data_IF_787980997195
#
_entry.id   IF_787980997195
#
_cell.length_a   1.000
_cell.length_b   1.000
_cell.length_c   1.000
_cell.angle_alpha   90.00
_cell.angle_beta   90.00
_cell.angle_gamma   90.00
#
_symmetry.space_group_name_H-M   'P 1'
#
loop_
_entity.id
_entity.type
_entity.pdbx_description
1 polymer ?
#
# COMPACT_ATOMS: atom_id res chain seq x y z
N UNK A 1 25.05 22.91 26.69
CA UNK A 1 24.19 23.59 25.99
C UNK A 1 23.24 24.98 27.07
N UNK A 2 23.56 26.10 26.80
CA UNK A 2 22.73 26.82 27.51
C UNK A 2 21.57 26.32 27.69
N UNK A 3 20.88 26.84 29.17
CA UNK A 3 19.33 26.53 29.79
C UNK A 3 18.07 26.83 28.36
N UNK A 4 18.57 28.15 27.89
CA UNK A 4 17.61 28.61 26.98
C UNK A 4 17.69 28.30 25.75
N UNK A 5 19.05 27.77 25.01
CA UNK A 5 18.50 27.46 24.01
C UNK A 5 18.29 25.42 23.90
N UNK A 6 18.69 24.49 24.88
CA UNK A 6 17.83 24.04 25.14
C UNK A 6 16.35 24.21 25.55
N UNK A 7 15.66 24.97 25.92
CA UNK A 7 13.91 25.15 25.95
C UNK A 7 13.91 25.56 24.36
N UNK A 8 14.46 25.64 23.86
CA UNK A 8 13.48 26.19 22.56
C UNK A 8 14.01 25.30 21.57
N UNK A 9 14.77 24.44 21.84
CA UNK A 9 15.10 22.83 21.01
C UNK A 9 13.95 22.38 21.13
N UNK A 10 13.88 21.96 22.34
CA UNK A 10 12.88 21.14 22.84
C UNK A 10 11.35 21.12 22.67
N UNK A 11 11.02 22.51 22.54
CA UNK A 11 9.68 23.07 22.28
C UNK A 11 9.69 22.91 20.88
N UNK A 12 11.03 22.87 19.97
CA UNK A 12 10.56 23.25 18.48
C UNK A 12 10.56 21.92 18.28
N UNK A 13 10.99 20.96 18.70
CA UNK A 13 10.99 19.29 18.35
C UNK A 13 10.21 18.96 18.36
N UNK A 14 9.36 19.07 20.03
CA UNK A 14 7.83 18.71 20.16
C UNK A 14 7.14 19.36 19.47
N UNK A 15 7.25 20.35 18.99
CA UNK A 15 6.03 21.23 17.67
C UNK A 15 6.19 20.88 16.18
N UNK A 16 7.56 20.34 16.21
CA UNK A 16 7.49 19.87 14.28
C UNK A 16 8.59 18.57 14.03
N UNK A 17 7.51 17.46 13.74
CA UNK A 17 8.11 16.47 13.96
C UNK A 17 9.23 16.35 12.27
N UNK A 18 9.27 17.27 11.15
CA UNK A 18 10.00 17.82 10.40
C UNK A 18 11.56 18.35 11.19
N UNK A 19 11.51 19.29 12.20
CA UNK A 19 12.98 19.57 12.63
C UNK A 19 13.25 18.63 13.84
N UNK A 20 12.22 18.02 14.58
CA UNK A 20 13.33 16.32 14.44
C UNK A 20 13.85 15.72 14.09
N UNK A 21 13.49 15.38 12.84
CA UNK A 21 14.09 14.49 11.79
C UNK A 21 14.97 15.26 11.67
N UNK A 22 15.02 16.22 11.51
CA UNK A 22 16.27 17.25 10.47
C UNK A 22 17.77 16.91 11.49
N UNK A 23 17.45 17.24 13.19
CA UNK A 23 18.21 17.41 14.16
C UNK A 23 19.07 15.94 14.20
N UNK A 24 17.90 14.64 14.23
CA UNK A 24 18.13 13.33 14.00
C UNK A 24 18.64 12.37 13.40
N UNK A 25 18.96 13.05 12.09
CA UNK A 25 18.78 12.10 10.77
C UNK A 25 20.37 11.51 11.18
N UNK A 26 21.43 12.03 11.32
CA UNK A 26 22.50 11.58 11.16
C UNK A 26 22.65 10.80 12.23
N UNK A 27 22.05 10.64 13.27
CA UNK A 27 22.31 9.97 14.89
C UNK A 27 21.59 8.63 14.34
N UNK A 28 20.16 8.31 13.36
CA UNK A 28 19.87 7.22 13.23
C UNK A 28 20.46 6.39 12.15
N UNK A 29 20.85 7.20 11.22
CA UNK A 29 21.49 6.97 9.85
C UNK A 29 22.65 7.52 9.38
N UNK A 30 23.53 6.56 8.58
CA UNK A 30 24.90 7.54 8.37
C UNK A 30 24.94 8.03 7.22
N UNK A 31 23.56 7.75 6.31
CA UNK A 31 23.51 8.28 5.41
C UNK A 31 23.28 9.73 5.12
N UNK A 32 23.90 10.51 4.19
CA UNK A 32 23.67 12.35 3.74
C UNK A 32 22.19 12.29 4.07
N UNK A 33 21.63 13.22 5.02
CA UNK A 33 20.38 13.54 4.95
C UNK A 33 19.87 14.61 3.21
N UNK A 34 18.84 14.42 2.50
CA UNK A 34 18.42 15.01 1.64
C UNK A 34 17.39 16.01 2.09
N UNK A 35 17.60 16.81 2.19
CA UNK A 35 16.23 17.79 2.52
C UNK A 35 15.55 17.83 1.32
N UNK A 36 13.98 18.38 1.30
CA UNK A 36 13.39 18.25 0.50
C UNK A 36 12.04 18.25 0.21
N UNK A 37 11.17 18.95 -0.24
CA UNK A 37 9.85 19.18 0.17
C UNK A 37 8.66 17.76 0.73
N UNK A 38 9.44 16.35 0.31
CA UNK A 38 8.72 15.15 0.30
C UNK A 38 9.34 14.79 1.65
N UNK A 39 10.28 14.89 2.22
CA UNK A 39 10.71 14.69 3.38
C UNK A 39 10.01 15.62 4.48
N UNK A 40 9.78 16.77 4.24
CA UNK A 40 8.85 18.00 5.36
C UNK A 40 7.06 17.05 4.53
N UNK A 41 7.22 16.94 3.64
CA UNK A 41 5.35 16.50 3.79
C UNK A 41 5.11 14.94 3.89
N UNK A 42 5.91 14.16 4.47
CA UNK A 42 5.84 12.95 4.90
C UNK A 42 5.90 13.33 6.68
N UNK A 43 6.53 14.01 6.78
CA UNK A 43 6.19 14.89 8.44
C UNK A 43 5.32 15.27 8.94
N UNK A 44 5.05 16.23 7.80
CA UNK A 44 3.48 16.75 8.18
C UNK A 44 2.34 15.85 8.22
N UNK A 45 2.18 14.59 7.51
CA UNK A 45 1.53 14.17 7.42
C UNK A 45 1.11 13.21 8.54
N UNK A 46 2.55 12.60 9.04
CA UNK A 46 2.89 11.55 9.87
C UNK A 46 2.24 12.74 11.00
N UNK A 47 2.79 13.52 11.23
CA UNK A 47 2.48 14.55 12.67
C UNK A 47 0.80 14.95 12.41
N UNK A 48 0.02 15.17 11.52
CA UNK A 48 -1.61 15.26 11.24
C UNK A 48 -2.13 13.95 11.90
N UNK A 49 -2.05 12.37 10.67
CA UNK A 49 -2.63 11.53 11.56
C UNK A 49 -2.38 11.09 13.01
N UNK A 50 -1.54 11.72 13.62
CA UNK A 50 -1.51 11.34 15.07
C UNK A 50 -1.97 13.04 16.12
N UNK A 51 -2.56 13.77 15.46
CA UNK A 51 -2.72 15.30 15.83
C UNK A 51 -3.56 15.02 17.41
N UNK A 52 -5.08 13.66 17.79
CA UNK A 52 -5.11 13.44 19.09
C UNK A 52 -3.96 13.30 19.87
N UNK A 53 -2.94 12.43 19.76
CA UNK A 53 -2.04 12.05 20.66
C UNK A 53 -0.82 13.04 20.67
N UNK A 54 -0.42 14.18 20.14
CA UNK A 54 0.43 15.19 20.08
C UNK A 54 -0.45 16.78 20.17
N UNK A 55 -1.78 16.69 20.42
CA UNK A 55 -2.32 17.43 21.41
C UNK A 55 -2.32 18.70 19.90
N UNK A 56 -2.43 18.24 18.52
CA UNK A 56 -2.07 19.62 17.41
C UNK A 56 -3.76 20.03 16.87
N UNK A 57 -3.70 21.47 17.12
CA UNK A 57 -5.21 21.79 16.38
C UNK A 57 -4.40 22.06 14.65
N UNK A 58 -5.18 21.24 13.58
CA UNK A 58 -4.72 21.48 12.06
C UNK A 58 -5.63 22.85 11.57
N UNK A 59 -4.61 23.60 11.31
CA UNK A 59 -4.89 24.80 10.41
C UNK A 59 -6.20 24.81 9.53
N UNK A 60 -7.56 25.87 9.63
CA UNK A 60 -7.85 26.08 8.57
C UNK A 60 -7.11 26.34 7.35
N UNK A 61 -7.23 25.55 6.21
CA UNK A 61 -6.44 26.42 5.07
C UNK A 61 -7.56 26.15 4.00
N UNK A 62 -7.80 27.50 3.13
CA UNK A 62 -8.94 27.96 2.10
C UNK A 62 -8.23 27.26 0.63
N UNK A 63 -8.47 26.32 0.03
CA UNK A 63 -7.90 25.76 -0.71
C UNK A 63 -8.08 26.83 -2.39
N UNK A 64 -7.24 26.90 -3.28
CA UNK A 64 -7.16 27.76 -4.50
C UNK A 64 -8.18 27.17 -5.13
N UNK A 65 -9.25 27.81 -5.75
CA UNK A 65 -9.97 27.23 -7.23
C UNK A 65 -8.41 26.78 -8.08
N UNK A 66 -8.95 25.32 -8.25
CA UNK A 66 -8.26 24.79 -8.98
C UNK A 66 -9.37 24.49 -10.33
N UNK A 67 -8.53 24.47 -11.77
CA UNK A 67 -9.15 23.87 -12.81
C UNK A 67 -9.62 22.36 -13.08
N UNK A 68 -10.40 22.04 -13.32
CA UNK A 68 -11.18 20.63 -13.13
C UNK A 68 -10.28 19.28 -13.43
N UNK A 69 -8.97 19.36 -14.25
CA UNK A 69 -8.02 18.67 -14.70
C UNK A 69 -7.03 18.31 -13.75
N UNK A 70 -7.09 19.08 -12.59
CA UNK A 70 -5.74 19.24 -11.50
C UNK A 70 -5.72 17.98 -10.17
N UNK A 71 -5.22 17.37 -10.29
CA UNK A 71 -5.26 16.27 -9.10
C UNK A 71 -5.32 17.29 -7.63
N UNK A 72 -5.91 16.77 -6.74
CA UNK A 72 -5.74 17.28 -5.11
C UNK A 72 -5.59 16.38 -4.19
N UNK A 73 -3.91 16.48 -3.53
CA UNK A 73 -3.74 15.52 -2.80
C UNK A 73 -3.51 16.27 -1.07
N UNK A 74 -4.82 16.33 -0.65
CA UNK A 74 -5.01 16.83 0.63
C UNK A 74 -5.86 15.66 1.45
N UNK A 75 -4.68 15.16 2.41
CA UNK A 75 -5.55 14.53 3.48
C UNK A 75 -6.24 14.60 4.94
N UNK A 76 -6.93 16.22 4.72
CA UNK A 76 -7.20 16.74 5.81
C UNK A 76 -8.91 16.43 5.81
N UNK A 77 -9.18 14.99 5.44
CA UNK A 77 -10.75 14.59 5.49
C UNK A 77 -11.10 14.47 6.34
N UNK A 78 -10.45 14.29 7.97
CA UNK A 78 -11.10 13.72 8.76
C UNK A 78 -11.06 12.42 9.12
N UNK A 79 -9.90 11.66 8.04
CA UNK A 79 -9.99 10.21 8.24
C UNK A 79 -8.85 9.42 9.22
N UNK A 80 -9.26 8.26 9.58
CA UNK A 80 -8.67 7.72 10.97
C UNK A 80 -7.41 7.58 10.78
N UNK A 81 -7.26 6.35 9.51
CA UNK A 81 -6.10 5.69 9.22
C UNK A 81 -5.45 6.19 7.63
N UNK A 82 -4.45 5.99 7.67
CA UNK A 82 -3.51 6.08 6.23
C UNK A 82 -3.22 4.88 5.56
N UNK A 83 -3.47 4.86 3.90
CA UNK A 83 -2.50 4.27 3.09
C UNK A 83 -2.04 5.43 1.98
N UNK A 84 -0.29 4.82 2.48
CA UNK A 84 1.05 5.89 1.77
C UNK A 84 1.28 5.00 0.53
N UNK A 85 1.41 5.07 -0.49
CA UNK A 85 2.19 4.51 -1.76
C UNK A 85 2.79 5.07 -2.30
N UNK A 86 4.01 4.71 -2.16
CA UNK A 86 5.66 5.72 -2.43
C UNK A 86 6.20 4.60 -3.23
N UNK A 87 7.32 5.19 -4.39
CA UNK A 87 8.26 4.04 -4.42
C UNK A 87 9.09 3.83 -3.72
N UNK A 88 9.84 2.67 -4.04
CA UNK A 88 11.00 2.10 -3.55
C UNK A 88 12.16 3.11 -2.98
N UNK A 89 12.84 3.15 -1.74
CA UNK A 89 14.24 3.82 -1.82
C UNK A 89 13.57 5.43 -1.14
N UNK A 90 12.17 6.09 -1.36
CA UNK A 90 11.94 7.26 -0.91
C UNK A 90 11.77 7.37 0.60
N UNK A 91 12.56 6.98 1.78
CA UNK A 91 12.93 7.19 2.81
C UNK A 91 11.61 6.91 3.92
N UNK A 92 10.20 6.53 3.12
CA UNK A 92 8.92 6.24 4.22
C UNK A 92 9.60 5.58 4.97
N UNK A 93 10.42 4.30 5.30
CA UNK A 93 10.36 3.42 5.88
C UNK A 93 11.19 4.54 7.35
N UNK A 94 11.96 5.28 7.26
CA UNK A 94 12.23 6.06 7.97
C UNK A 94 11.88 7.09 8.75
N UNK A 95 10.95 7.80 8.22
CA UNK A 95 10.43 8.72 9.01
C UNK A 95 8.99 8.28 9.64
N UNK A 96 8.54 7.21 9.02
CA UNK A 96 6.56 6.93 9.51
C UNK A 96 7.23 5.47 10.68
N UNK A 97 8.61 4.54 10.38
CA UNK A 97 8.85 3.47 11.61
C UNK A 97 9.99 3.65 11.83
N UNK A 98 10.84 4.90 11.72
CA UNK A 98 11.74 4.64 12.88
C UNK A 98 11.97 6.44 13.69
N UNK A 99 11.08 7.69 12.76
CA UNK A 99 11.31 8.49 13.76
C UNK A 99 10.17 9.13 13.90
N UNK A 100 8.58 8.31 13.66
CA UNK A 100 7.32 8.70 13.67
C UNK A 100 7.23 8.24 14.96
N UNK A 101 8.00 6.94 15.81
CA UNK A 101 6.88 6.38 16.96
C UNK A 101 8.37 6.84 17.88
N UNK A 102 9.68 7.10 17.89
CA UNK A 102 10.36 7.83 19.00
C UNK A 102 9.74 9.59 19.34
N UNK A 103 9.32 10.12 17.64
CA UNK A 103 8.41 11.64 18.37
C UNK A 103 7.47 11.74 19.20
N UNK A 104 6.45 10.38 18.54
CA UNK A 104 5.26 10.57 19.39
C UNK A 104 5.91 10.20 20.87
N UNK A 105 6.75 9.96 21.09
CA UNK A 105 6.95 9.53 22.95
C UNK A 105 8.39 10.69 23.39
N UNK A 106 7.63 12.08 22.95
CA UNK A 106 8.43 13.25 23.56
C UNK A 106 6.69 13.89 23.85
N UNK A 107 5.73 13.42 23.40
CA UNK A 107 4.34 14.43 23.37
C UNK A 107 3.26 13.03 24.66
N UNK A 108 3.61 11.96 24.28
CA UNK A 108 2.53 10.83 25.12
C UNK A 108 3.59 9.22 25.35
N UNK A 109 3.07 8.63 26.14
CA UNK A 109 3.91 7.27 26.68
C UNK A 109 2.83 6.46 26.10
N UNK A 110 2.54 6.42 24.32
CA UNK A 110 2.11 5.25 23.97
C UNK A 110 2.84 3.77 23.70
N UNK A 111 1.73 3.41 23.19
CA UNK A 111 1.97 1.78 22.31
C UNK A 111 1.82 1.85 20.71
N UNK A 112 3.67 1.76 20.20
CA UNK A 112 3.99 2.12 18.62
C UNK A 112 3.58 0.47 18.35
N UNK A 113 3.48 0.18 17.29
CA UNK A 113 3.49 -1.15 17.01
C UNK A 113 4.08 -1.30 15.34
N UNK A 114 4.97 -1.60 14.88
CA UNK A 114 5.74 -1.79 13.48
C UNK A 114 5.82 -3.05 13.58
N UNK A 115 5.27 -2.95 11.96
CA UNK A 115 4.95 -4.68 11.68
C UNK A 115 5.73 -4.66 10.00
N UNK A 116 6.45 -5.29 9.49
CA UNK A 116 7.37 -5.87 8.36
C UNK A 116 7.32 -7.28 7.81
N UNK A 117 7.51 -7.62 6.56
CA UNK A 117 7.30 -8.56 6.17
C UNK A 117 8.13 -9.77 6.62
N UNK A 118 9.54 -9.36 7.23
CA UNK A 118 10.24 -10.06 7.69
C UNK A 118 10.96 -9.38 8.76
N UNK A 119 11.53 -10.04 9.83
CA UNK A 119 12.54 -9.89 11.15
C UNK A 119 13.62 -9.31 10.66
N UNK A 120 14.57 -9.15 10.07
CA UNK A 120 15.58 -8.83 9.85
C UNK A 120 15.33 -7.31 9.41
N UNK A 121 14.11 -6.85 8.69
CA UNK A 121 13.85 -5.64 8.78
C UNK A 121 13.45 -4.52 9.98
N UNK A 122 12.40 -5.56 10.43
CA UNK A 122 11.86 -4.77 12.27
C UNK A 122 13.11 -4.63 13.06
N UNK A 123 14.50 -5.76 13.22
CA UNK A 123 15.67 -5.95 14.06
C UNK A 123 16.08 -4.23 13.56
N UNK A 124 16.27 -3.90 12.14
CA UNK A 124 17.18 -2.70 11.80
C UNK A 124 16.39 -1.52 12.15
N UNK A 125 15.18 -1.32 12.32
CA UNK A 125 14.20 -0.16 12.38
C UNK A 125 14.44 -0.09 13.77
N UNK A 126 14.11 -0.71 14.98
CA UNK A 126 14.64 -1.37 15.99
C UNK A 126 15.88 -0.52 16.49
N UNK A 127 16.63 -0.95 15.87
CA UNK A 127 18.06 -0.55 16.14
C UNK A 127 18.45 0.92 15.66
N UNK A 128 18.11 1.51 14.71
CA UNK A 128 18.09 3.12 14.53
C UNK A 128 16.68 3.84 15.42
N UNK A 129 16.09 3.38 15.89
CA UNK A 129 14.97 4.11 17.17
C UNK A 129 16.00 4.10 18.28
N UNK A 130 16.96 2.92 18.67
CA UNK A 130 18.11 2.93 20.15
C UNK A 130 18.70 3.57 19.65
N UNK A 131 19.46 3.96 18.29
CA UNK A 131 20.47 4.60 18.49
C UNK A 131 19.89 6.40 18.82
N UNK A 132 18.83 6.63 18.45
CA UNK A 132 17.97 8.45 18.50
C UNK A 132 17.99 8.33 20.02
N UNK A 133 17.32 7.05 20.71
CA UNK A 133 17.14 7.65 22.48
C UNK A 133 17.97 7.37 23.02
N UNK A 134 19.19 7.05 22.52
CA UNK A 134 20.40 6.90 23.46
C UNK A 134 21.62 7.60 23.05
N UNK A 135 21.09 8.78 22.43
CA UNK A 135 22.47 9.50 22.19
C UNK A 135 22.09 10.42 22.95
N UNK A 136 23.99 11.31 22.88
CA UNK A 136 23.90 11.94 24.28
C UNK A 136 22.75 13.17 23.64
N UNK A 137 23.05 13.73 22.36
CA UNK A 137 22.51 14.71 22.09
C UNK A 137 20.83 15.14 22.37
N UNK A 138 20.04 13.53 22.00
CA UNK A 138 18.73 13.56 22.56
C UNK A 138 18.36 13.19 24.44
N UNK A 139 19.11 12.39 24.80
CA UNK A 139 19.17 12.52 26.65
C UNK A 139 19.62 14.15 27.20
N UNK A 140 20.43 14.86 26.74
CA UNK A 140 20.01 16.06 26.88
C UNK A 140 19.20 16.84 26.62
N UNK A 141 18.17 16.31 25.87
CA UNK A 141 17.37 17.41 25.66
C UNK A 141 15.95 16.77 25.87
N UNK A 142 15.82 15.44 26.43
CA UNK A 142 14.98 14.75 26.66
C UNK A 142 15.22 13.71 27.92
N UNK A 143 15.88 14.41 29.09
CA UNK A 143 15.86 13.60 30.37
C UNK A 143 15.49 12.46 30.64
N UNK A 144 14.36 12.95 30.62
CA UNK A 144 12.79 12.35 31.27
C UNK A 144 12.43 11.31 30.33
N UNK A 145 12.66 10.74 29.50
CA UNK A 145 12.85 9.70 28.48
C UNK A 145 13.70 8.67 28.91
N UNK A 146 13.94 7.48 29.66
CA UNK A 146 14.56 6.51 29.42
C UNK A 146 14.20 5.30 29.51
N UNK A 147 14.99 4.04 28.59
CA UNK A 147 14.98 3.12 28.11
C UNK A 147 15.14 2.24 29.44
N UNK A 148 13.98 1.29 30.22
CA UNK A 148 14.30 0.48 30.68
C UNK A 148 13.88 -0.42 30.18
N UNK A 149 13.64 -1.36 29.21
CA UNK A 149 13.95 -2.48 28.12
C UNK A 149 13.91 -2.28 27.45
N UNK A 150 15.27 -2.92 26.52
CA UNK A 150 15.90 -2.73 25.36
C UNK A 150 15.84 -4.46 24.68
N UNK A 151 15.14 -4.54 24.69
CA UNK A 151 14.85 -6.06 23.56
C UNK A 151 14.86 -6.64 22.42
N UNK A 152 15.40 -7.37 21.26
CA UNK A 152 14.76 -7.64 20.62
C UNK A 152 13.73 -7.46 19.98
N UNK A 153 13.42 -6.22 19.30
CA UNK A 153 12.08 -6.46 19.26
C UNK A 153 10.56 -5.84 20.18
N UNK A 154 11.57 -5.17 21.19
CA UNK A 154 11.08 -4.48 21.98
C UNK A 154 11.65 -3.21 22.53
N UNK A 155 10.94 -2.10 22.82
CA UNK A 155 11.76 -0.80 23.78
C UNK A 155 10.86 -0.55 24.86
N UNK A 156 10.71 -0.56 26.09
CA UNK A 156 10.05 0.08 27.00
C UNK A 156 10.82 1.23 27.72
N UNK A 157 10.11 2.43 27.86
CA UNK A 157 10.49 3.53 28.52
C UNK A 157 10.06 3.68 29.97
N UNK A 158 10.77 4.79 31.18
CA UNK A 158 10.31 4.76 32.24
C UNK A 158 9.18 4.84 32.68
N UNK A 159 8.20 5.72 31.75
CA UNK A 159 6.61 5.72 31.43
C UNK A 159 5.85 4.71 31.44
N UNK A 160 6.09 3.67 31.01
CA UNK A 160 5.49 2.87 30.25
C UNK A 160 5.00 2.73 28.79
N UNK A 161 5.62 3.55 27.79
CA UNK A 161 5.57 3.74 27.10
C UNK A 161 6.56 2.47 26.52
N UNK A 162 6.16 1.77 24.80
CA UNK A 162 6.35 0.53 24.31
C UNK A 162 6.84 1.14 23.25
N UNK A 163 7.17 0.35 22.82
CA UNK A 163 8.18 -0.07 20.87
C UNK A 163 7.87 -1.21 20.21
N UNK A 164 6.63 -1.91 19.69
CA UNK A 164 7.35 -3.26 19.14
C UNK A 164 7.98 -3.38 17.50
N UNK A 165 8.94 -3.82 17.30
CA UNK A 165 9.11 -4.27 16.00
C UNK A 165 9.13 -5.65 15.89
N UNK A 166 7.80 -6.02 14.62
CA UNK A 166 7.61 -7.21 14.67
C UNK A 166 7.52 -7.85 13.22
N UNK A 167 7.40 -9.11 13.01
CA UNK A 167 6.76 -9.43 11.44
C UNK A 167 5.93 -9.75 11.86
N UNK A 168 4.77 -10.05 10.37
CA UNK A 168 3.66 -10.09 9.91
C UNK A 168 3.11 -11.31 10.74
N UNK A 169 4.23 -12.25 10.93
CA UNK A 169 3.82 -13.55 11.68
C UNK A 169 4.04 -14.03 12.75
N UNK A 170 4.55 -12.64 13.46
CA UNK A 170 4.71 -13.10 14.99
C UNK A 170 3.67 -12.08 15.56
N UNK A 171 2.51 -11.48 14.93
CA UNK A 171 2.15 -10.03 15.50
C UNK A 171 0.93 -10.91 16.70
N UNK A 172 1.68 -11.68 17.49
CA UNK A 172 -0.11 -12.34 18.63
C UNK A 172 0.57 -11.65 20.17
N UNK A 173 -0.69 -11.33 20.34
CA UNK A 173 -0.57 -10.94 22.19
C UNK A 173 -0.09 -9.39 22.55
N UNK A 174 0.12 -8.65 21.56
CA UNK A 174 0.33 -7.48 21.30
C UNK A 174 -0.70 -6.58 20.95
N UNK A 175 -1.13 -5.53 21.40
CA UNK A 175 -1.80 -4.05 21.23
C UNK A 175 -1.32 -3.00 20.76
N UNK A 176 -1.60 -2.05 20.17
CA UNK A 176 -1.03 -0.93 19.49
C UNK A 176 -2.20 0.06 19.99
N UNK A 177 -2.05 2.06 20.00
CA UNK A 177 -2.35 2.70 20.07
C UNK A 177 -1.88 3.48 18.56
N UNK A 178 -0.20 2.90 18.08
CA UNK A 178 -0.32 3.16 16.36
C UNK A 178 0.28 2.43 16.09
N UNK A 179 -0.66 1.64 14.89
CA UNK A 179 0.61 0.69 14.25
C UNK A 179 0.49 0.98 12.66
N UNK A 180 1.90 1.18 12.54
CA UNK A 180 2.42 0.78 10.78
C UNK A 180 2.74 0.12 10.29
N UNK A 181 2.72 -0.37 9.18
CA UNK A 181 2.20 -1.88 8.53
C UNK A 181 3.43 -1.09 7.83
N UNK A 182 4.73 -1.96 7.40
CA UNK A 182 5.81 -1.26 6.59
C UNK A 182 6.15 -2.14 5.70
N UNK A 183 5.79 -1.91 4.49
CA UNK A 183 6.24 -2.85 3.65
C UNK A 183 6.02 -4.33 3.71
N UNK A 184 4.67 -4.79 4.25
CA UNK A 184 3.98 -6.22 4.46
C UNK A 184 4.02 -7.08 3.50
N UNK A 185 4.27 -6.77 2.46
CA UNK A 185 4.48 -8.21 1.26
C UNK A 185 6.26 -8.06 0.39
N UNK A 186 6.95 -9.04 0.57
CA UNK A 186 8.27 -9.20 -0.25
C UNK A 186 7.69 -8.54 -1.71
N UNK A 187 8.31 -7.63 -2.30
CA UNK A 187 8.32 -7.71 -3.56
C UNK A 187 8.38 -8.60 -4.38
N UNK A 188 9.83 -8.97 -4.47
CA UNK A 188 10.31 -10.34 -5.40
C UNK A 188 9.51 -11.41 -5.38
N UNK A 189 8.93 -11.79 -3.80
CA UNK A 189 8.39 -12.64 -3.97
C UNK A 189 7.22 -12.58 -4.27
N UNK A 190 6.17 -11.75 -4.26
CA UNK A 190 4.50 -10.91 -4.31
C UNK A 190 4.56 -11.58 -6.18
N UNK A 191 5.81 -11.18 -7.11
CA UNK A 191 5.79 -11.65 -8.12
C UNK A 191 5.54 -12.96 -8.85
N UNK A 192 6.42 -13.67 -7.83
CA UNK A 192 6.57 -15.45 -8.11
C UNK A 192 5.31 -16.38 -7.71
N UNK A 193 4.78 -15.18 -6.32
CA UNK A 193 3.92 -16.29 -5.74
C UNK A 193 2.26 -15.72 -5.23
N UNK A 194 1.27 -15.60 -5.70
CA UNK A 194 0.42 -15.13 -5.31
C UNK A 194 -0.03 -15.38 -3.80
N UNK A 195 0.04 -16.37 -3.13
CA UNK A 195 0.42 -16.81 -1.81
C UNK A 195 0.56 -15.43 -0.88
N UNK A 196 1.63 -15.16 -1.35
CA UNK A 196 2.43 -14.02 -0.38
C UNK A 196 1.36 -12.92 -0.34
N UNK A 197 1.18 -12.94 -0.97
CA UNK A 197 -0.33 -11.63 -1.37
C UNK A 197 -1.07 -11.80 -0.43
N UNK A 198 -2.19 -12.93 -0.79
CA UNK A 198 -2.74 -13.75 0.03
C UNK A 198 -2.62 -13.81 1.56
N UNK A 199 -1.99 -14.04 1.96
CA UNK A 199 -1.38 -14.25 3.37
C UNK A 199 -1.03 -12.86 3.84
N UNK A 200 -0.53 -11.61 3.33
CA UNK A 200 -0.56 -10.63 3.43
C UNK A 200 -2.19 -9.70 4.32
N UNK A 201 -2.39 -9.94 3.14
CA UNK A 201 -3.98 -9.90 3.43
C UNK A 201 -4.92 -10.35 4.13
N UNK A 202 -4.58 -12.09 4.31
CA UNK A 202 -4.96 -12.33 5.26
C UNK A 202 -4.73 -12.01 7.08
N UNK A 203 -2.99 -12.08 7.05
CA UNK A 203 -3.00 -11.08 8.48
C UNK A 203 -3.64 -10.14 8.62
N UNK A 204 -3.83 -8.76 7.50
CA UNK A 204 -5.17 -7.68 7.28
C UNK A 204 -5.86 -7.38 8.04
N UNK A 205 -6.64 -8.81 7.68
CA UNK A 205 -8.19 -8.99 7.85
C UNK A 205 -8.40 -9.46 9.10
N UNK A 206 -7.62 -10.43 9.54
CA UNK A 206 -7.66 -11.86 10.65
C UNK A 206 -6.50 -11.42 12.07
N UNK A 207 -5.89 -10.22 11.94
CA UNK A 207 -4.96 -10.16 13.12
C UNK A 207 -5.06 -8.84 13.75
N UNK A 208 -4.32 -8.08 12.48
CA UNK A 208 -4.46 -6.68 12.91
C UNK A 208 -5.33 -6.20 13.59
N UNK A 209 -7.03 -6.52 13.55
CA UNK A 209 -7.89 -5.72 14.00
C UNK A 209 -8.26 -6.18 15.83
N UNK A 210 -7.38 -7.42 15.88
CA UNK A 210 -7.58 -7.87 17.29
C UNK A 210 -6.32 -7.08 18.05
N UNK A 211 -5.44 -6.14 17.42
CA UNK A 211 -4.23 -5.45 18.01
C UNK A 211 -4.70 -4.10 18.42
N UNK A 212 -5.98 -3.56 17.87
CA UNK A 212 -6.46 -1.88 18.49
C UNK A 212 -6.49 -1.83 20.15
N UNK A 213 -5.94 -1.11 20.25
CA UNK A 213 -6.09 -1.09 22.03
C UNK A 213 -7.27 -0.16 22.08
N UNK A 214 -7.92 0.58 21.27
CA UNK A 214 -8.98 1.45 21.24
C UNK A 214 -9.52 2.04 20.06
N UNK A 215 -10.61 1.33 19.63
CA UNK A 215 -11.20 1.64 18.24
C UNK A 215 -11.39 2.93 17.75
N UNK A 216 -11.43 3.88 18.63
CA UNK A 216 -12.08 5.49 18.13
C UNK A 216 -10.48 6.22 18.09
N UNK A 217 -8.72 5.73 18.25
CA UNK A 217 -8.02 6.70 18.74
C UNK A 217 -6.98 5.82 18.30
N UNK A 218 -7.03 4.58 18.10
CA UNK A 218 -6.18 3.70 17.15
C UNK A 218 -5.86 4.25 15.82
N UNK A 219 -4.48 4.67 15.14
CA UNK A 219 -3.99 4.53 13.93
C UNK A 219 -3.72 3.56 13.65
N UNK A 220 -3.90 3.05 12.28
CA UNK A 220 -3.24 1.99 11.06
C UNK A 220 -2.68 3.27 10.36
N UNK A 221 -1.44 3.06 9.92
CA UNK A 221 -0.33 3.18 8.61
C UNK A 221 -0.32 2.25 7.41
N UNK A 222 -0.88 2.00 6.51
CA UNK A 222 -0.31 1.52 5.74
C UNK A 222 0.64 1.91 4.72
N UNK A 223 1.82 1.72 4.74
CA UNK A 223 3.04 2.34 4.45
C UNK A 223 3.67 1.27 3.13
N UNK A 224 3.58 1.45 1.84
CA UNK A 224 4.01 0.48 0.94
C UNK A 224 4.03 1.40 -0.58
N UNK A 225 4.76 -0.06 -1.27
CA UNK A 225 4.48 0.53 -2.95
C UNK A 225 3.48 0.02 -3.29
N UNK A 226 3.08 0.03 -4.57
CA UNK A 226 1.99 -0.72 -5.01
C UNK A 226 3.14 -2.08 -6.01
N UNK A 227 2.12 -3.39 -6.04
CA UNK A 227 2.80 -4.29 -6.36
C UNK A 227 1.69 -5.45 -7.22
N UNK A 228 0.63 -5.04 -7.05
CA UNK A 228 -0.65 -5.48 -7.78
C UNK A 228 -1.73 -4.90 -7.54
N UNK A 229 -2.43 -4.86 -8.40
CA UNK A 229 -4.30 -4.47 -7.95
C UNK A 229 -4.74 -4.96 -7.02
N UNK A 230 -4.22 -6.14 -6.41
CA UNK A 230 -5.09 -7.09 -5.38
C UNK A 230 -3.95 -7.00 -4.06
N UNK A 231 -3.25 -5.78 -3.87
CA UNK A 231 -2.20 -5.99 -2.80
C UNK A 231 -3.22 -5.12 -1.60
N UNK A 232 -2.19 -5.20 -0.66
CA UNK A 232 -3.00 -4.28 0.43
C UNK A 232 -3.74 -3.29 0.01
N UNK A 233 -3.17 -1.89 -0.06
CA UNK A 233 -3.79 -1.01 -0.96
C UNK A 233 -4.93 -1.02 -1.83
N UNK A 234 -4.71 -1.82 -2.83
CA UNK A 234 -5.94 -2.01 -3.74
C UNK A 234 -7.09 -3.33 -2.75
N UNK A 235 -7.25 -3.87 -2.18
CA UNK A 235 -8.17 -4.59 -1.18
C UNK A 235 -8.54 -3.13 -0.32
N UNK A 236 -7.93 -2.36 0.37
CA UNK A 236 -8.64 -1.05 1.34
C UNK A 236 -9.14 -0.37 -0.11
N UNK A 237 -8.59 0.30 -1.01
CA UNK A 237 -9.49 0.74 -2.17
C UNK A 237 -10.44 0.42 -1.97
N UNK A 238 -10.89 -1.08 -2.90
CA UNK A 238 -11.80 -1.57 -3.31
C UNK A 238 -13.44 -2.33 -2.39
N UNK A 239 -12.58 -1.69 -1.02
CA UNK A 239 -13.79 -2.40 -0.27
C UNK A 239 -14.18 -0.80 0.56
N UNK A 240 -15.34 -0.17 0.38
CA UNK A 240 -16.08 0.95 0.44
C UNK A 240 -16.17 1.22 2.09
N UNK A 241 -16.37 0.11 2.74
CA UNK A 241 -16.78 0.33 4.26
C UNK A 241 -15.12 0.76 4.86
N UNK A 242 -14.02 0.06 4.41
CA UNK A 242 -12.63 0.22 4.28
C UNK A 242 -12.21 1.42 3.66
N UNK A 243 -12.64 1.38 2.97
CA UNK A 243 -11.62 2.86 2.51
C UNK A 243 -12.52 4.40 2.78
N UNK A 244 -13.53 4.06 3.44
CA UNK A 244 -14.29 5.16 4.08
C UNK A 244 -13.33 5.70 4.90
N UNK A 245 -12.47 4.69 5.68
CA UNK A 245 -11.82 5.26 7.18
C UNK A 245 -10.49 5.79 6.58
N UNK A 246 -9.72 5.60 5.50
CA UNK A 246 -8.58 5.91 5.12
C UNK A 246 -8.45 7.45 4.25
N UNK A 247 -7.12 8.12 4.59
CA UNK A 247 -6.64 8.99 3.54
C UNK A 247 -6.04 8.12 3.05
N UNK A 248 -5.90 8.51 1.73
CA UNK A 248 -5.08 7.78 0.74
C UNK A 248 -4.36 8.74 -0.11
N UNK A 249 -2.92 8.41 0.14
CA UNK A 249 -1.59 9.42 -1.04
C UNK A 249 -0.76 8.11 -1.62
N UNK A 250 -0.96 8.70 -2.70
CA UNK A 250 -0.61 8.34 -3.50
C UNK A 250 0.60 9.24 -4.55
N UNK A 251 1.87 8.52 -4.62
CA UNK A 251 3.00 9.90 -4.88
C UNK A 251 3.41 8.54 -5.89
N UNK A 252 3.72 8.92 -7.64
CA UNK A 252 4.37 8.16 -8.80
C UNK A 252 6.05 8.90 -8.55
N UNK A 253 6.89 8.67 -9.04
CA UNK A 253 7.94 8.43 -9.17
C UNK A 253 8.10 9.58 -10.40
N UNK A 254 7.35 9.54 -11.30
CA UNK A 254 7.22 10.46 -12.31
C UNK A 254 5.57 11.36 -12.29
N UNK A 255 5.76 12.55 -11.81
CA UNK A 255 3.60 12.77 -11.96
C UNK A 255 3.23 12.69 -13.00
N UNK A 256 1.94 11.75 -13.48
CA UNK A 256 1.27 11.78 -14.74
C UNK A 256 0.21 12.67 -14.61
N UNK A 257 -0.18 13.48 -13.90
CA UNK A 257 -1.38 14.24 -13.53
C UNK A 257 -0.66 15.87 -13.21
N UNK A 258 -1.19 16.91 -13.32
CA UNK A 258 -0.69 18.16 -12.77
C UNK A 258 -1.81 18.24 -11.46
N UNK A 259 -1.18 17.93 -10.47
CA UNK A 259 -1.07 18.01 -9.14
C UNK A 259 -1.33 19.03 -8.00
N UNK A 260 -2.34 19.24 -7.55
CA UNK A 260 -1.71 20.29 -6.24
C UNK A 260 -1.45 19.31 -4.81
N UNK A 261 -0.47 19.24 -3.87
CA UNK A 261 0.06 18.58 -2.62
C UNK A 261 -0.45 19.63 -2.20
N UNK A 262 -1.54 19.54 -1.02
CA UNK A 262 -1.57 20.63 0.63
C UNK A 262 -1.05 19.64 1.47
N UNK A 263 -0.03 20.56 1.98
CA UNK A 263 1.03 20.16 3.25
C UNK A 263 -0.36 20.41 4.57
N UNK A 264 -0.31 19.25 5.03
CA UNK A 264 -1.51 19.42 6.23
C UNK A 264 -1.49 20.67 7.87
N UNK A 265 -0.19 20.43 7.82
CA UNK A 265 0.13 21.36 8.55
C UNK A 265 0.25 22.71 8.46
N UNK A 266 1.25 23.17 7.88
CA UNK A 266 1.95 24.71 6.98
C UNK A 266 0.84 24.76 6.10
N UNK A 267 0.25 23.96 5.97
CA UNK A 267 -0.93 25.03 5.01
C UNK A 267 -0.58 25.12 3.56
N UNK A 268 1.34 24.96 3.05
CA UNK A 268 1.97 25.54 1.79
C UNK A 268 1.45 24.84 0.56
N UNK A 269 1.14 25.06 -0.33
CA UNK A 269 0.55 24.40 -1.52
C UNK A 269 1.87 23.87 -2.39
N UNK A 270 2.21 23.08 -3.01
CA UNK A 270 3.34 22.46 -3.71
C UNK A 270 2.80 21.99 -5.35
N UNK A 271 2.82 22.86 -6.07
CA UNK A 271 2.36 22.31 -7.44
C UNK A 271 3.61 21.37 -8.44
N UNK A 272 2.88 20.32 -8.27
CA UNK A 272 3.59 19.38 -9.53
C UNK A 272 2.79 19.40 -10.78
N UNK A 273 4.06 19.35 -11.74
CA UNK A 273 3.31 19.38 -13.30
C UNK A 273 3.42 17.76 -13.68
N UNK A 274 2.24 17.32 -14.50
CA UNK A 274 2.51 16.07 -15.33
C UNK A 274 4.12 16.12 -16.00
N UNK A 275 5.14 15.36 -15.86
CA UNK A 275 6.58 14.92 -16.09
C UNK A 275 7.46 15.15 -15.51
N UNK A 276 6.83 15.99 -13.71
CA UNK A 276 8.02 16.20 -13.05
C UNK A 276 8.26 14.96 -11.92
N UNK A 277 9.75 14.89 -11.47
CA UNK A 277 10.25 14.16 -10.51
C UNK A 277 9.82 14.37 -9.71
N UNK A 278 9.46 13.13 -8.24
CA UNK A 278 9.14 13.03 -7.34
C UNK A 278 10.16 13.84 -6.51
N UNK A 279 11.67 12.97 -6.53
CA UNK A 279 12.70 13.54 -5.99
C UNK A 279 13.88 13.48 -6.78
N UNK A 280 14.04 14.50 -7.26
CA UNK A 280 15.15 14.57 -8.61
C UNK A 280 16.52 15.07 -7.70
N UNK A 281 16.46 15.24 -6.44
CA UNK A 281 17.54 15.81 -5.84
C UNK A 281 18.51 14.27 -5.69
N UNK A 282 17.49 13.36 -5.22
CA UNK A 282 18.21 12.04 -4.85
C UNK A 282 18.50 10.90 -6.26
N UNK A 283 17.33 11.13 -7.09
CA UNK A 283 17.07 10.20 -8.27
C UNK A 283 17.90 10.55 -9.61
N UNK A 284 17.98 11.94 -9.38
CA UNK A 284 18.43 12.38 -10.89
C UNK A 284 17.14 12.07 -12.31
N UNK A 285 18.14 11.11 -12.56
CA UNK A 285 17.04 10.78 -13.98
C UNK A 285 16.53 9.26 -13.69
N UNK A 286 14.94 9.41 -14.13
CA UNK A 286 14.11 7.93 -13.85
C UNK A 286 14.70 7.03 -15.16
N UNK A 287 14.71 7.91 -16.25
CA UNK A 287 14.47 6.80 -17.22
C UNK A 287 15.75 6.11 -17.37
N UNK A 288 17.23 6.30 -16.64
CA UNK A 288 18.33 5.20 -16.56
C UNK A 288 17.52 4.54 -15.69
N UNK A 289 16.78 4.70 -14.63
CA UNK A 289 16.36 3.87 -13.30
C UNK A 289 14.99 2.50 -14.37
N UNK A 290 14.15 3.57 -14.78
CA UNK A 290 13.25 2.31 -15.83
C UNK A 290 13.74 1.54 -16.99
N UNK A 291 15.19 1.97 -17.56
CA UNK A 291 15.71 0.95 -18.15
C UNK A 291 16.61 -0.20 -17.49
N UNK A 292 16.71 -0.02 -15.84
CA UNK A 292 17.65 -0.83 -15.37
C UNK A 292 16.69 -2.16 -14.48
N UNK A 293 14.95 -1.37 -14.37
CA UNK A 293 14.35 -2.16 -13.51
C UNK A 293 12.94 -2.94 -14.65
N UNK A 294 12.96 -2.61 -16.17
CA UNK A 294 12.19 -2.64 -16.70
C UNK A 294 10.81 -2.28 -16.62
N UNK A 295 10.05 -1.79 -17.59
CA UNK A 295 8.62 -1.30 -18.07
C UNK A 295 7.50 -1.75 -16.63
N UNK A 296 7.52 -3.39 -16.60
CA UNK A 296 6.21 -3.50 -15.93
C UNK A 296 6.45 -3.04 -13.98
N UNK A 297 7.87 -3.43 -13.76
CA UNK A 297 8.28 -2.80 -12.54
C UNK A 297 8.38 -1.19 -12.70
N UNK A 298 8.84 -0.44 -13.43
CA UNK A 298 8.49 0.66 -13.22
C UNK A 298 6.95 0.93 -13.24
N UNK A 299 6.05 0.78 -13.92
CA UNK A 299 4.72 1.16 -13.72
C UNK A 299 4.10 0.60 -12.47
N UNK A 300 4.37 -0.28 -12.06
CA UNK A 300 4.08 -0.23 -10.74
C UNK A 300 4.07 -0.15 -9.56
N UNK A 301 5.57 -0.04 -9.21
CA UNK A 301 6.41 -0.09 -8.44
C UNK A 301 6.82 1.93 -8.09
N UNK A 302 7.21 2.41 -8.98
CA UNK A 302 7.79 3.39 -9.19
C UNK A 302 6.51 4.35 -9.88
N UNK A 303 5.43 3.93 -10.84
CA UNK A 303 4.67 4.78 -11.59
C UNK A 303 3.09 4.50 -10.42
N UNK A 304 3.45 3.65 -9.40
CA UNK A 304 2.27 3.29 -8.30
C UNK A 304 0.77 2.99 -8.95
N UNK A 305 0.97 2.23 -10.24
CA UNK A 305 0.23 1.70 -11.08
C UNK A 305 0.19 0.40 -11.57
N UNK A 306 -0.29 -0.52 -10.60
CA UNK A 306 -0.12 -1.80 -10.61
C UNK A 306 -0.76 -2.33 -11.82
N UNK A 307 -0.80 -2.91 -13.07
CA UNK A 307 -1.03 -3.44 -13.71
C UNK A 307 -1.50 -5.04 -13.69
N UNK A 308 -2.58 -5.70 -14.22
CA UNK A 308 -2.83 -6.58 -13.84
C UNK A 308 -1.71 -8.11 -14.75
N UNK A 309 -0.88 -8.35 -14.49
CA UNK A 309 0.24 -8.94 -14.29
C UNK A 309 0.61 -9.29 -16.01
N UNK A 310 1.62 -9.26 -16.43
CA UNK A 310 1.84 -9.74 -18.29
C UNK A 310 0.98 -11.01 -18.63
N UNK A 311 0.98 -11.65 -17.74
CA UNK A 311 0.63 -13.25 -17.79
C UNK A 311 -1.39 -13.03 -18.75
N UNK A 312 -1.52 -11.71 -18.34
CA UNK A 312 -3.17 -11.91 -19.28
C UNK A 312 -2.63 -11.60 -20.78
N UNK A 313 -2.88 -12.54 -22.19
CA UNK A 313 -2.92 -12.37 -23.17
C UNK A 313 -3.30 -11.77 -23.34
N UNK A 314 -4.43 -11.07 -23.05
CA UNK A 314 -5.60 -10.05 -23.48
C UNK A 314 -5.61 -8.79 -22.68
N UNK A 315 -5.04 -7.32 -22.86
CA UNK A 315 -4.85 -6.71 -22.18
C UNK A 315 -6.16 -5.66 -22.30
N UNK A 316 -6.51 -5.08 -21.28
CA UNK A 316 -8.01 -3.92 -21.16
C UNK A 316 -7.88 -3.05 -22.69
N UNK A 317 -7.15 -2.31 -23.12
CA UNK A 317 -7.08 -1.56 -24.17
C UNK A 317 -7.47 -2.36 -25.53
N UNK A 318 -7.72 -3.94 -25.47
CA UNK A 318 -7.30 -4.52 -26.31
C UNK A 318 -9.16 -4.84 -26.32
N UNK A 319 -9.88 -5.00 -25.23
CA UNK A 319 -11.19 -5.04 -25.48
C UNK A 319 -11.76 -3.60 -25.83
N UNK A 320 -13.11 -3.65 -26.97
CA UNK A 320 -13.72 -2.78 -27.06
C UNK A 320 -15.08 -3.36 -27.03
N UNK A 321 -15.69 -2.45 -26.06
CA UNK A 321 -17.53 -2.71 -25.80
C UNK A 321 -18.07 -2.03 -26.83
N UNK A 322 -18.84 -2.21 -27.69
CA UNK A 322 -19.90 -2.66 -28.32
C UNK A 322 -21.22 -2.87 -28.03
N UNK A 323 -22.38 -1.77 -28.32
CA UNK A 323 -23.80 -2.15 -28.17
C UNK A 323 -24.11 -3.38 -29.26
N UNK A 324 -24.80 -4.58 -28.92
CA UNK A 324 -25.61 -5.44 -29.87
C UNK A 324 -26.05 -4.81 -31.15
N UNK A 325 -26.92 -3.81 -31.40
CA UNK A 325 -26.85 -3.58 -33.02
C UNK A 325 -26.15 -3.36 -33.78
N UNK A 326 -24.47 -2.99 -33.44
CA UNK A 326 -23.21 -2.55 -34.19
C UNK A 326 -22.70 -3.81 -34.43
N UNK A 327 -23.10 -5.23 -33.69
CA UNK A 327 -22.42 -6.36 -33.83
C UNK A 327 -23.00 -7.03 -34.50
N UNK A 328 -22.03 -7.91 -35.75
CA UNK A 328 -22.33 -9.12 -36.61
C UNK A 328 -23.25 -9.83 -35.77
N UNK A 329 -24.61 -10.67 -35.91
CA UNK A 329 -25.02 -11.74 -35.11
C UNK A 329 -24.50 -12.90 -35.53
N UNK A 330 -24.55 -13.57 -34.13
CA UNK A 330 -24.25 -14.77 -33.94
C UNK A 330 -24.22 -15.96 -35.25
N UNK A 331 -25.59 -15.62 -35.76
CA UNK A 331 -25.76 -16.42 -37.04
C UNK A 331 -24.52 -16.23 -38.40
N UNK A 332 -24.25 -15.28 -38.30
CA UNK A 332 -22.79 -14.61 -39.34
C UNK A 332 -21.56 -15.44 -38.95
N UNK A 333 -21.32 -16.04 -38.13
CA UNK A 333 -20.57 -16.77 -37.16
C UNK A 333 -19.56 -18.34 -37.84
N UNK A 334 -18.11 -17.49 -38.29
CA UNK A 334 -17.76 -18.91 -38.71
C UNK A 334 -17.33 -19.84 -37.52
N UNK A 335 -17.29 -19.59 -36.27
CA UNK A 335 -17.28 -20.46 -35.21
C UNK A 335 -17.33 -19.94 -33.58
N UNK A 336 -18.14 -20.75 -32.98
CA UNK A 336 -18.42 -20.25 -31.73
C UNK A 336 -17.83 -21.22 -30.77
N UNK A 337 -17.69 -20.43 -29.98
CA UNK A 337 -16.65 -21.26 -28.75
C UNK A 337 -17.20 -20.87 -27.72
N UNK A 338 -16.87 -22.18 -26.45
CA UNK A 338 -16.80 -21.41 -24.98
C UNK A 338 -15.43 -22.29 -24.39
N UNK A 339 -15.22 -21.20 -23.64
CA UNK A 339 -13.45 -21.43 -23.18
C UNK A 339 -13.89 -21.61 -21.30
N UNK A 340 -12.98 -22.61 -21.08
CA UNK A 340 -13.28 -23.08 -19.33
C UNK A 340 -12.03 -23.59 -18.81
N UNK A 341 -12.03 -22.60 -17.16
CA UNK A 341 -11.14 -22.99 -16.45
C UNK A 341 -11.69 -23.34 -15.28
N UNK A 342 -11.57 -25.05 -15.11
CA UNK A 342 -11.85 -25.66 -13.77
C UNK A 342 -11.15 -25.96 -12.83
N UNK A 343 -12.23 -25.67 -11.35
CA UNK A 343 -11.31 -26.06 -10.50
C UNK A 343 -10.63 -27.40 -10.21
N UNK A 344 -9.88 -27.33 -9.84
CA UNK A 344 -8.66 -28.48 -9.82
C UNK A 344 -9.33 -29.73 -8.23
N UNK A 345 -10.16 -29.14 -7.14
CA UNK A 345 -11.11 -30.06 -6.62
C UNK A 345 -12.66 -29.97 -6.50
N UNK A 346 -12.69 -31.14 -6.18
CA UNK A 346 -14.36 -31.23 -5.95
C UNK A 346 -14.68 -30.46 -4.56
N UNK A 347 -14.75 -29.21 -3.85
CA UNK A 347 -15.47 -29.03 -3.18
C UNK A 347 -15.59 -27.63 -3.18
N UNK A 348 -16.87 -27.45 -2.20
CA UNK A 348 -17.76 -25.89 -2.62
C UNK A 348 -17.13 -24.62 -2.13
N UNK A 349 -15.61 -24.95 -1.18
CA UNK A 349 -14.89 -24.04 -0.87
C UNK A 349 -13.57 -24.09 -1.66
N UNK A 350 -13.58 -24.29 -3.39
CA UNK A 350 -12.87 -24.65 -4.73
C UNK A 350 -12.76 -23.37 -4.95
N UNK A 351 -11.50 -23.22 -6.05
CA UNK A 351 -11.49 -22.15 -6.92
C UNK A 351 -12.46 -21.72 -7.88
N UNK A 352 -12.34 -20.48 -8.25
CA UNK A 352 -13.67 -20.21 -9.64
C UNK A 352 -13.62 -21.08 -11.12
N UNK A 353 -15.00 -21.25 -11.02
CA UNK A 353 -15.00 -21.92 -12.95
C UNK A 353 -14.94 -20.72 -13.50
N UNK A 354 -14.34 -20.49 -14.22
CA UNK A 354 -14.24 -19.18 -15.32
C UNK A 354 -14.54 -19.72 -16.51
N UNK A 355 -15.62 -19.09 -17.34
CA UNK A 355 -15.82 -19.40 -18.25
C UNK A 355 -16.38 -18.09 -19.39
N UNK A 356 -16.19 -18.38 -20.54
CA UNK A 356 -16.13 -17.36 -21.64
C UNK A 356 -16.91 -17.91 -22.31
N UNK A 357 -18.12 -17.01 -23.01
CA UNK A 357 -18.94 -17.52 -24.05
C UNK A 357 -18.47 -16.54 -25.61
N UNK A 358 -17.97 -17.30 -26.84
CA UNK A 358 -18.05 -15.76 -27.95
C UNK A 358 -18.15 -16.70 -29.22
N UNK A 359 -18.09 -15.81 -30.10
CA UNK A 359 -17.64 -16.36 -31.83
C UNK A 359 -16.86 -15.66 -32.59
N UNK A 360 -16.46 -15.85 -33.89
CA UNK A 360 -15.71 -15.06 -34.53
C UNK A 360 -16.55 -14.71 -35.68
N UNK A 361 -16.08 -13.26 -36.65
CA UNK A 361 -16.38 -13.11 -37.41
C UNK A 361 -15.66 -12.66 -38.01
N UNK A 362 -15.08 -12.97 -39.58
CA UNK A 362 -13.98 -11.79 -40.10
C UNK A 362 -12.60 -11.81 -39.13
N UNK A 363 -12.35 -12.55 -38.37
CA UNK A 363 -10.70 -12.29 -37.78
C UNK A 363 -11.28 -12.05 -36.22
N UNK A 364 -12.70 -10.76 -36.18
CA UNK A 364 -12.35 -10.66 -34.87
C UNK A 364 -13.38 -11.62 -33.88
N UNK A 365 -12.89 -11.39 -32.63
CA UNK A 365 -13.84 -12.30 -31.62
C UNK A 365 -14.78 -11.57 -30.81
N UNK A 366 -15.94 -11.71 -30.78
CA UNK A 366 -17.19 -10.77 -29.94
C UNK A 366 -17.25 -12.58 -28.81
N UNK A 367 -17.14 -11.49 -27.91
CA UNK A 367 -17.21 -11.97 -26.58
C UNK A 367 -18.78 -11.77 -25.99
N UNK A 368 -19.65 -12.81 -25.69
CA UNK A 368 -20.69 -12.45 -25.50
C UNK A 368 -21.41 -13.04 -24.08
N UNK A 369 -20.58 -13.51 -23.35
CA UNK A 369 -21.45 -13.93 -21.88
C UNK A 369 -19.64 -14.51 -21.33
N UNK A 370 -19.58 -13.90 -19.99
CA UNK A 370 -18.72 -14.29 -18.88
C UNK A 370 -19.10 -14.93 -17.90
N UNK A 371 -18.82 -15.43 -17.31
CA UNK A 371 -18.95 -16.66 -16.04
C UNK A 371 -18.16 -16.50 -15.20
N UNK A 372 -18.09 -15.79 -13.65
CA UNK A 372 -16.88 -16.40 -12.78
C UNK A 372 -17.91 -17.16 -11.38
N UNK A 373 -17.64 -18.23 -11.11
CA UNK A 373 -18.37 -19.03 -10.27
C UNK A 373 -17.77 -19.89 -9.24
N UNK A 374 -17.84 -20.32 -8.26
CA UNK A 374 -17.37 -20.88 -6.83
C UNK A 374 -18.29 -22.31 -7.60
N UNK A 375 -17.88 -23.50 -7.92
CA UNK A 375 -18.48 -24.59 -7.74
C UNK A 375 -17.23 -25.53 -8.14
N UNK A 376 -18.21 -26.99 -7.97
CA UNK A 376 -17.20 -27.56 -7.49
C UNK A 376 -16.97 -28.45 -8.71
N UNK A 377 -15.97 -29.33 -9.40
CA UNK A 377 -15.78 -30.20 -10.58
C UNK A 377 -17.27 -30.59 -11.08
N UNK A 378 -17.97 -31.80 -10.66
CA UNK A 378 -19.13 -32.23 -10.82
C UNK A 378 -20.36 -31.12 -11.60
N UNK A 379 -20.89 -30.44 -10.79
CA UNK A 379 -21.27 -29.36 -10.99
C UNK A 379 -20.67 -27.82 -12.74
N UNK A 380 -19.38 -28.16 -12.39
CA UNK A 380 -18.74 -27.55 -13.60
C UNK A 380 -18.88 -28.51 -14.96
N UNK A 381 -18.51 -29.38 -15.04
CA UNK A 381 -19.07 -30.15 -16.09
C UNK A 381 -20.16 -30.11 -16.54
N UNK A 382 -21.63 -30.06 -15.59
CA UNK A 382 -23.21 -30.07 -16.09
C UNK A 382 -23.35 -29.01 -16.42
N UNK A 383 -22.19 -27.61 -16.35
CA UNK A 383 -22.54 -26.42 -16.70
C UNK A 383 -22.03 -26.52 -18.48
N UNK A 384 -20.81 -27.32 -18.71
CA UNK A 384 -20.52 -27.24 -20.30
C UNK A 384 -21.53 -28.06 -20.57
N UNK A 385 -22.38 -29.04 -20.24
CA UNK A 385 -23.23 -30.24 -20.65
C UNK A 385 -24.30 -28.96 -21.07
N UNK A 386 -24.61 -28.42 -20.59
CA UNK A 386 -25.77 -27.32 -20.53
C UNK A 386 -25.61 -26.40 -21.71
N UNK A 387 -24.43 -25.49 -21.76
CA UNK A 387 -24.12 -24.93 -22.98
C UNK A 387 -23.59 -25.72 -24.22
N UNK A 388 -23.36 -26.79 -24.53
CA UNK A 388 -23.43 -27.20 -25.55
C UNK A 388 -25.39 -27.73 -25.65
N UNK A 389 -26.00 -27.74 -25.01
CA UNK A 389 -27.55 -28.11 -24.89
C UNK A 389 -28.00 -26.54 -26.23
N UNK A 390 -27.45 -25.90 -24.99
CA UNK A 390 -27.89 -24.40 -25.36
C UNK A 390 -27.76 -24.25 -27.18
N UNK A 391 -26.38 -24.64 -26.93
CA UNK A 391 -25.52 -23.66 -28.38
C UNK A 391 -24.73 -24.84 -29.34
N UNK A 392 -25.76 -25.75 -29.48
CA UNK A 392 -25.26 -26.88 -30.23
C UNK A 392 -24.17 -26.34 -31.23
N UNK A 393 -23.17 -27.75 -31.19
CA UNK A 393 -22.06 -27.45 -32.54
C UNK A 393 -20.99 -26.03 -31.87
N UNK A 394 -20.74 -25.67 -30.42
CA UNK A 394 -19.98 -24.70 -29.73
C UNK A 394 -18.67 -25.72 -29.57
N UNK A 395 -17.72 -24.99 -29.76
CA UNK A 395 -16.18 -25.46 -29.46
C UNK A 395 -16.36 -25.64 -28.39
N UNK A 396 -16.12 -26.81 -27.35
CA UNK A 396 -15.93 -26.93 -26.02
C UNK A 396 -14.34 -26.24 -25.95
N UNK A 397 -13.12 -25.63 -25.35
CA UNK A 397 -12.06 -25.63 -25.08
C UNK A 397 -11.78 -25.60 -23.23
N UNK A 398 -11.07 -26.28 -23.26
CA UNK A 398 -11.06 -26.87 -21.43
C UNK A 398 -9.16 -26.78 -21.39
N UNK A 399 -8.92 -26.81 -20.41
CA UNK A 399 -7.39 -26.42 -20.26
C UNK A 399 -7.11 -27.69 -19.70
N UNK A 400 -6.08 -28.64 -20.00
CA UNK A 400 -5.77 -30.01 -19.52
C UNK A 400 -4.72 -29.45 -18.06
N UNK A 401 -5.63 -29.36 -17.23
CA UNK A 401 -4.28 -29.38 -15.80
C UNK A 401 -3.63 -30.71 -15.45
N UNK A 402 -2.29 -30.66 -15.78
CA UNK A 402 -1.75 -32.02 -15.44
C UNK A 402 -2.00 -32.98 -14.53
N UNK A 403 -3.15 -33.31 -14.37
CA UNK A 403 -3.24 -34.51 -13.84
C UNK A 403 -4.37 -35.74 -14.36
N UNK A 404 -4.35 -35.85 -15.59
CA UNK A 404 -5.02 -36.36 -16.43
C UNK A 404 -6.48 -36.52 -16.15
N UNK A 405 -7.61 -35.37 -16.50
CA UNK A 405 -8.93 -35.07 -16.11
C UNK A 405 -9.73 -35.78 -16.95
N UNK A 406 -10.71 -36.48 -16.66
CA UNK A 406 -11.23 -37.03 -17.01
C UNK A 406 -12.66 -36.59 -18.04
N UNK A 407 -12.15 -35.24 -18.63
CA UNK A 407 -13.73 -34.40 -19.29
C UNK A 407 -13.33 -34.84 -20.63
N UNK A 408 -12.34 -35.27 -21.36
CA UNK A 408 -12.24 -35.92 -22.79
C UNK A 408 -13.53 -37.23 -22.64
#
# INVERSE_FOLDING_TARGET
>A
MEIIERVLKRTLYKKSFYEFVKAFWNVADPSKFVDGWLIQYYCETFQYMCKNWVGYDAPKIIMPEVSVDVEILDIRQNKQNLCLMVPPRHTKSMIFNVFGPVWLWLSSPIKAVSVSHTGGLATQMNTKRHRILNSTSFQELFPEIVLVTNAKGLMVDNRGAEMYSINRNAFTGYGGDVIINDDLTNAETARKDQAEMSNAWAYYQNTMPSRINDINKCIVMNIQQRLAPNDIAGHIMNEPKLAARYAFITLPAIFQHDTVIVFPITGKLLYMKKGDFLWPERFGDYESLKADVGETIFETQYLQNPIASDKTAIKPDMIVEKDMPDTPGVENAEITYASHDFPVKDKDTSDFLGSVLGYRVRGTIYITDCLEKRMGFTKGVEYVEQIDNVFPGTIQVIEDKANGSPIL
#
